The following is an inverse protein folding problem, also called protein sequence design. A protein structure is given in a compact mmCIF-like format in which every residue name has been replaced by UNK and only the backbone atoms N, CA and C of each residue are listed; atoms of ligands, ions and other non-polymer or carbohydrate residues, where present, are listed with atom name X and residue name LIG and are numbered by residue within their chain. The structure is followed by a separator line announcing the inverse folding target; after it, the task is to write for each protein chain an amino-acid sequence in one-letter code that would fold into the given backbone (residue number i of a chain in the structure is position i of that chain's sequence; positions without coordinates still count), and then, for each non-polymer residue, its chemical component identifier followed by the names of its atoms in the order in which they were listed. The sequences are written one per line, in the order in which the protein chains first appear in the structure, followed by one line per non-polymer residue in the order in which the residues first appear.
data_IF_016063002456
#
_entry.id   IF_016063002456
#
_cell.length_a   1.000
_cell.length_b   1.000
_cell.length_c   1.000
_cell.angle_alpha   90.00
_cell.angle_beta   90.00
_cell.angle_gamma   90.00
#
_symmetry.space_group_name_H-M   'P 1'
#
loop_
_entity.id
_entity.type
_entity.pdbx_description
1 polymer ?
#
# COMPACT_ATOMS: atom_id res chain seq x y z
N UNK A 1 41.88 26.24 25.17
CA UNK A 1 40.63 26.08 26.17
C UNK A 1 39.34 26.70 25.47
N UNK A 2 39.70 27.96 25.00
CA UNK A 2 38.41 28.38 24.41
C UNK A 2 37.90 27.83 22.71
N UNK A 3 39.13 27.41 21.81
CA UNK A 3 39.00 26.49 20.49
C UNK A 3 38.65 25.09 20.78
N UNK A 4 38.96 24.68 21.98
CA UNK A 4 38.53 22.94 22.53
C UNK A 4 36.71 22.72 22.81
N UNK A 5 36.53 23.62 23.47
CA UNK A 5 35.04 24.07 23.87
C UNK A 5 34.19 24.22 22.54
N UNK A 6 34.72 25.08 21.79
CA UNK A 6 33.92 25.57 20.52
C UNK A 6 33.67 24.36 19.37
N UNK A 7 34.73 23.35 19.39
CA UNK A 7 35.20 22.04 18.82
C UNK A 7 33.74 21.06 19.56
N UNK A 8 33.75 20.71 20.82
CA UNK A 8 32.98 20.02 21.61
C UNK A 8 31.50 20.55 20.83
N UNK A 9 31.29 21.69 21.22
CA UNK A 9 29.88 22.51 20.74
C UNK A 9 29.46 21.74 19.40
N UNK A 10 30.19 22.02 18.55
CA UNK A 10 29.61 22.19 16.89
C UNK A 10 29.28 20.81 16.66
N UNK A 11 30.58 19.43 17.50
CA UNK A 11 30.62 18.48 17.13
C UNK A 11 29.12 17.82 17.77
N UNK A 12 28.92 18.64 18.95
CA UNK A 12 27.58 17.67 19.58
C UNK A 12 26.67 18.37 19.00
N UNK A 13 26.34 19.42 18.25
CA UNK A 13 25.49 20.36 17.87
C UNK A 13 24.86 18.98 16.24
N UNK A 14 25.98 18.87 15.86
CA UNK A 14 25.85 18.05 14.45
C UNK A 14 25.58 16.14 14.84
N UNK A 15 25.68 15.99 15.99
CA UNK A 15 25.50 14.51 16.20
C UNK A 15 24.29 14.84 16.73
N UNK A 16 23.29 15.70 17.24
CA UNK A 16 22.17 15.80 17.19
C UNK A 16 21.12 15.96 16.49
N UNK A 17 22.03 16.62 15.00
CA UNK A 17 21.16 16.71 13.94
C UNK A 17 21.31 15.29 12.86
N UNK A 18 22.30 14.68 13.06
CA UNK A 18 22.38 13.30 12.86
C UNK A 18 21.32 12.42 13.32
N UNK A 19 21.43 12.52 14.76
CA UNK A 19 20.55 11.63 15.27
C UNK A 19 18.89 11.49 15.04
N UNK A 20 18.94 13.29 14.79
CA UNK A 20 17.29 13.51 14.82
C UNK A 20 16.90 13.33 13.22
N UNK A 21 17.82 13.44 12.11
CA UNK A 21 17.84 13.16 11.04
C UNK A 21 17.44 12.03 10.38
N UNK A 22 18.29 10.77 10.87
CA UNK A 22 17.99 9.56 11.10
C UNK A 22 16.82 8.81 12.37
N UNK A 23 16.57 9.43 12.95
CA UNK A 23 15.34 9.18 13.75
C UNK A 23 13.80 9.76 12.87
N UNK A 24 13.62 10.64 12.24
CA UNK A 24 12.96 11.38 11.16
C UNK A 24 12.25 10.32 9.95
N UNK A 25 14.25 10.41 9.56
CA UNK A 25 13.80 9.19 8.02
C UNK A 25 13.44 8.03 8.71
N UNK A 26 13.56 7.36 9.48
CA UNK A 26 13.20 5.79 9.99
C UNK A 26 11.78 5.83 10.17
N UNK A 27 11.36 7.13 11.31
CA UNK A 27 9.59 7.16 11.06
C UNK A 27 8.98 7.17 10.25
N UNK A 28 9.60 8.16 9.17
CA UNK A 28 8.61 7.86 7.82
C UNK A 28 8.87 7.08 7.00
N UNK A 29 9.60 6.06 7.35
CA UNK A 29 9.27 4.98 5.91
C UNK A 29 8.95 4.11 6.83
N UNK A 30 8.63 3.57 8.03
CA UNK A 30 7.93 2.87 9.04
C UNK A 30 6.42 3.03 8.50
N UNK A 31 6.27 4.67 8.03
CA UNK A 31 4.47 5.12 8.29
C UNK A 31 4.48 4.78 6.89
N UNK A 32 5.13 4.63 5.84
CA UNK A 32 5.11 4.56 4.17
C UNK A 32 5.03 3.21 3.75
N UNK A 33 5.37 1.67 5.00
CA UNK A 33 5.41 0.38 4.90
C UNK A 33 4.98 0.14 5.28
N UNK A 34 4.18 -1.28 5.19
CA UNK A 34 3.31 -2.47 6.67
C UNK A 34 3.58 -3.57 6.09
N UNK A 35 3.53 -4.26 6.93
CA UNK A 35 3.62 -5.92 7.37
C UNK A 35 1.82 -6.23 7.23
N UNK A 36 1.49 -6.98 6.47
CA UNK A 36 0.61 -7.79 6.53
C UNK A 36 0.52 -9.25 6.73
N UNK A 37 -0.21 -10.08 7.44
CA UNK A 37 -0.48 -11.91 7.31
C UNK A 37 -1.38 -11.74 6.45
N UNK A 38 -1.35 -12.76 5.34
CA UNK A 38 -2.56 -12.68 4.36
C UNK A 38 -3.22 -14.33 4.71
N UNK A 39 -4.37 -14.39 5.14
CA UNK A 39 -5.35 -15.09 6.16
C UNK A 39 -6.22 -15.32 4.54
N UNK A 40 -6.47 -16.80 4.31
CA UNK A 40 -7.56 -17.69 3.19
C UNK A 40 -6.59 -17.96 2.42
N UNK A 41 -7.15 -18.37 1.12
CA UNK A 41 -7.15 -18.78 -0.64
C UNK A 41 -5.91 -17.80 -1.15
N UNK A 42 -5.06 -18.27 -2.11
CA UNK A 42 -4.51 -17.90 -3.31
C UNK A 42 -5.21 -16.41 -3.94
N UNK A 43 -4.22 -15.88 -4.14
CA UNK A 43 -4.98 -14.56 -4.86
C UNK A 43 -3.89 -14.02 -5.92
N UNK A 44 -4.32 -14.62 -7.41
CA UNK A 44 -3.29 -14.73 -8.09
C UNK A 44 -1.79 -15.04 -7.81
N UNK A 45 -1.05 -14.11 -7.93
CA UNK A 45 0.56 -14.28 -7.41
C UNK A 45 0.74 -14.48 -5.89
N UNK A 46 -0.17 -14.17 -4.99
CA UNK A 46 -0.34 -13.96 -3.88
C UNK A 46 -0.97 -15.25 -3.19
N UNK A 47 -0.12 -15.88 -2.26
CA UNK A 47 -0.43 -17.18 -1.91
C UNK A 47 -0.67 -17.24 -0.05
N UNK A 48 -1.46 -17.98 -0.16
CA UNK A 48 -2.23 -17.92 1.37
C UNK A 48 -1.19 -17.87 2.65
N UNK A 49 -1.79 -17.69 3.89
CA UNK A 49 -0.52 -18.08 5.05
C UNK A 49 0.99 -17.17 4.89
N UNK A 50 0.76 -16.63 3.48
CA UNK A 50 2.33 -15.37 3.48
C UNK A 50 2.32 -14.11 4.01
N UNK A 51 3.75 -13.62 4.22
CA UNK A 51 3.57 -12.52 4.37
C UNK A 51 3.67 -11.47 3.76
N UNK A 52 3.18 -10.21 3.27
CA UNK A 52 3.13 -9.28 2.57
C UNK A 52 3.99 -8.30 3.31
N UNK A 53 4.36 -7.60 2.41
CA UNK A 53 5.12 -5.99 2.22
C UNK A 53 4.36 -5.48 1.58
N UNK A 54 3.51 -4.16 1.57
CA UNK A 54 2.79 -3.43 1.22
C UNK A 54 3.63 -2.10 1.77
N UNK A 55 3.43 -0.80 0.61
CA UNK A 55 3.21 0.41 0.68
C UNK A 55 2.12 1.09 0.86
N UNK A 56 1.98 2.21 1.83
CA UNK A 56 1.12 3.09 1.89
C UNK A 56 0.40 4.16 0.15
N UNK A 57 -0.29 3.61 -0.36
CA UNK A 57 -1.07 4.10 -1.53
C UNK A 57 -1.39 6.17 -1.16
N UNK A 58 -0.68 6.73 -1.28
CA UNK A 58 -0.62 7.92 -1.49
C UNK A 58 -1.70 9.06 -2.93
N UNK A 59 -0.98 8.53 -3.69
CA UNK A 59 -1.61 8.75 -5.17
C UNK A 59 -2.25 7.49 -5.55
N UNK A 60 -3.44 7.47 -6.23
CA UNK A 60 -4.08 6.03 -6.92
C UNK A 60 -3.87 6.24 -8.26
N UNK A 61 -3.20 7.07 -8.95
CA UNK A 61 -3.29 7.32 -10.52
C UNK A 61 -2.00 6.59 -10.94
N UNK A 62 -1.06 5.78 -9.57
CA UNK A 62 0.30 5.36 -9.97
C UNK A 62 -0.50 4.05 -10.16
N UNK A 63 -1.21 3.23 -9.36
CA UNK A 63 -1.62 1.41 -9.59
C UNK A 63 -2.23 1.95 -10.91
N UNK A 64 -1.85 0.33 -11.00
CA UNK A 64 -2.25 -0.29 -12.74
C UNK A 64 -2.66 -1.21 -12.64
N UNK A 65 -3.06 -2.03 -13.81
CA UNK A 65 -3.37 -3.44 -13.92
C UNK A 65 -2.74 -4.25 -13.98
N UNK A 66 -2.57 -5.26 -12.83
CA UNK A 66 -1.99 -6.40 -12.15
C UNK A 66 -1.81 -6.01 -11.08
N UNK A 67 -1.69 -4.95 -10.59
CA UNK A 67 -1.25 -4.53 -9.01
C UNK A 67 -1.74 -5.04 -8.10
N UNK A 68 -1.13 -5.76 -7.34
CA UNK A 68 -1.75 -6.16 -5.80
C UNK A 68 -1.84 -5.19 -5.08
N UNK A 69 -3.24 -5.18 -4.24
CA UNK A 69 -3.16 -4.08 -3.48
C UNK A 69 -4.10 -4.68 -2.02
N UNK A 70 -4.09 -4.08 -0.93
CA UNK A 70 -5.21 -4.52 0.01
C UNK A 70 -6.18 -3.10 -0.13
N UNK A 71 -7.27 -3.73 0.38
CA UNK A 71 -8.36 -2.98 0.11
C UNK A 71 -9.26 -3.27 1.17
N UNK A 72 -10.46 -2.35 1.68
CA UNK A 72 -11.12 -2.52 2.36
C UNK A 72 -12.63 -2.92 2.54
N UNK A 73 -13.32 -3.88 2.65
CA UNK A 73 -14.62 -4.37 2.69
C UNK A 73 -15.22 -4.26 3.67
N UNK A 74 -16.43 -4.00 3.88
CA UNK A 74 -17.47 -3.92 5.10
C UNK A 74 -18.37 -5.58 4.83
N UNK A 75 -18.05 -6.64 5.58
CA UNK A 75 -18.84 -7.51 5.70
C UNK A 75 -19.39 -7.65 7.08
N UNK A 76 -20.56 -7.92 7.34
CA UNK A 76 -21.56 -8.11 9.08
C UNK A 76 -20.98 -7.46 9.67
N UNK A 77 -21.13 -6.10 9.23
CA UNK A 77 -20.62 -4.90 9.84
C UNK A 77 -18.78 -4.82 10.61
N UNK A 78 -18.54 -5.12 10.29
CA UNK A 78 -16.53 -5.61 10.33
C UNK A 78 -16.13 -5.19 8.92
N UNK A 79 -14.77 -3.64 9.29
CA UNK A 79 -14.31 -3.67 8.36
C UNK A 79 -12.88 -4.78 8.38
N UNK A 80 -12.94 -5.19 7.42
CA UNK A 80 -12.12 -6.78 6.62
C UNK A 80 -11.25 -5.93 5.77
N UNK A 81 -9.74 -5.68 6.00
CA UNK A 81 -8.60 -5.90 4.97
C UNK A 81 -8.57 -7.11 4.05
N UNK A 82 -8.79 -6.83 2.69
CA UNK A 82 -8.59 -8.01 2.06
C UNK A 82 -7.56 -7.68 0.67
N UNK A 83 -6.55 -8.88 -0.09
CA UNK A 83 -6.03 -8.47 -1.17
C UNK A 83 -6.64 -9.42 -1.85
N UNK A 84 -6.82 -7.93 -3.32
CA UNK A 84 -6.99 -8.13 -4.55
C UNK A 84 -6.16 -7.84 -5.57
N UNK A 85 -5.82 -7.70 -6.71
CA UNK A 85 -5.72 -7.57 -7.92
C UNK A 85 -6.64 -6.47 -8.60
N UNK A 86 -5.73 -5.40 -9.25
CA UNK A 86 -6.27 -4.36 -10.18
C UNK A 86 -6.44 -4.58 -11.68
N UNK A 87 -7.51 -5.32 -11.96
CA UNK A 87 -8.32 -5.79 -13.41
C UNK A 87 -8.87 -4.36 -14.31
N UNK A 88 -9.43 -3.32 -13.63
CA UNK A 88 -9.88 -1.88 -14.35
C UNK A 88 -9.36 -0.59 -13.40
N UNK A 89 -8.94 0.13 -14.29
CA UNK A 89 -8.96 1.55 -13.81
C UNK A 89 -10.19 2.61 -13.68
N UNK A 90 -10.51 3.21 -12.64
CA UNK A 90 -11.53 4.40 -12.67
C UNK A 90 -11.62 4.75 -14.76
N UNK A 91 -12.45 5.11 -14.64
CA UNK A 91 -13.40 5.67 -16.21
C UNK A 91 -13.45 4.58 -16.90
N UNK A 92 -12.96 3.57 -16.89
CA UNK A 92 -12.80 2.71 -18.13
C UNK A 92 -13.67 1.55 -17.93
N UNK A 93 -14.01 1.72 -19.69
CA UNK A 93 -15.16 0.91 -20.18
C UNK A 93 -15.17 -0.03 -21.06
N UNK A 94 -13.57 -0.93 -20.82
CA UNK A 94 -13.69 -1.81 -21.58
C UNK A 94 -12.95 -3.12 -20.72
N UNK A 95 -13.43 -3.91 -20.11
CA UNK A 95 -12.75 -4.74 -19.17
C UNK A 95 -12.41 -6.09 -19.54
N UNK A 96 -12.49 -6.23 -20.50
CA UNK A 96 -12.17 -7.57 -20.94
C UNK A 96 -13.16 -8.55 -21.22
N UNK A 97 -13.48 -9.90 -20.47
CA UNK A 97 -14.44 -10.37 -20.21
C UNK A 97 -15.41 -9.63 -19.11
N UNK A 98 -14.96 -8.48 -18.58
CA UNK A 98 -16.21 -7.79 -17.97
C UNK A 98 -16.98 -6.53 -18.55
N UNK A 99 -17.35 -6.47 -20.07
CA UNK A 99 -17.13 -5.22 -20.46
C UNK A 99 -18.97 -4.76 -20.17
N UNK A 100 -19.37 -5.64 -19.99
CA UNK A 100 -21.17 -5.38 -19.16
C UNK A 100 -20.50 -4.60 -17.94
N UNK A 101 -19.40 -4.37 -17.20
CA UNK A 101 -18.87 -3.31 -16.35
C UNK A 101 -18.50 -1.97 -16.33
N UNK A 102 -19.17 -1.06 -16.43
CA UNK A 102 -18.38 0.05 -16.88
C UNK A 102 -17.92 0.88 -15.25
N UNK A 103 -16.81 1.38 -15.53
CA UNK A 103 -16.22 1.74 -14.05
C UNK A 103 -16.31 3.34 -14.21
N UNK A 104 -17.05 3.95 -13.19
CA UNK A 104 -17.32 5.17 -13.00
C UNK A 104 -15.38 5.91 -12.69
N UNK A 105 -15.20 7.04 -12.52
CA UNK A 105 -13.95 7.69 -12.41
C UNK A 105 -13.87 7.47 -10.63
N UNK A 106 -14.25 6.94 -9.83
CA UNK A 106 -14.29 6.48 -8.50
C UNK A 106 -13.75 5.17 -8.23
N UNK A 107 -14.43 4.37 -9.03
CA UNK A 107 -14.01 3.27 -8.72
C UNK A 107 -13.08 2.01 -9.33
N UNK A 108 -12.54 1.65 -8.69
CA UNK A 108 -11.63 0.20 -9.59
C UNK A 108 -12.33 -1.13 -9.88
N UNK A 109 -12.03 -2.18 -10.25
CA UNK A 109 -12.35 -3.34 -10.29
C UNK A 109 -11.24 -4.14 -9.57
N UNK A 110 -11.20 -4.62 -8.69
CA UNK A 110 -9.97 -5.70 -7.77
C UNK A 110 -11.03 -7.02 -8.13
N UNK A 111 -10.04 -8.05 -7.75
CA UNK A 111 -10.16 -9.53 -8.37
C UNK A 111 -9.92 -10.29 -6.99
N UNK A 112 -10.07 -11.00 -6.78
CA UNK A 112 -8.80 -12.41 -6.22
C UNK A 112 -9.06 -13.33 -7.23
N UNK A 113 -9.30 -13.33 -8.08
CA UNK A 113 -9.48 -14.15 -9.27
C UNK A 113 -10.09 -13.69 -10.33
N UNK A 114 -9.92 -14.03 -11.84
CA UNK A 114 -10.48 -13.64 -13.14
C UNK A 114 -12.57 -13.88 -13.01
N UNK A 115 -12.91 -14.50 -11.68
CA UNK A 115 -13.91 -15.41 -11.59
C UNK A 115 -14.30 -14.31 -10.36
N UNK A 116 -13.66 -13.33 -9.66
CA UNK A 116 -14.37 -12.92 -8.24
C UNK A 116 -13.56 -11.53 -8.52
N UNK A 117 -14.31 -10.85 -9.08
CA UNK A 117 -14.03 -9.18 -9.41
C UNK A 117 -15.37 -8.41 -8.04
N UNK A 118 -14.81 -7.16 -7.73
CA UNK A 118 -15.43 -6.57 -6.82
C UNK A 118 -15.07 -4.99 -7.39
N UNK A 119 -16.26 -4.33 -7.14
CA UNK A 119 -16.01 -2.61 -7.59
C UNK A 119 -15.72 -2.44 -5.98
N UNK A 120 -14.30 -1.50 -6.31
CA UNK A 120 -14.18 -1.24 -4.88
C UNK A 120 -14.01 0.54 -5.00
N UNK A 121 -13.97 1.21 -4.13
CA UNK A 121 -14.11 2.76 -4.33
C UNK A 121 -12.62 3.32 -3.83
N UNK A 122 -12.10 4.13 -4.04
CA UNK A 122 -10.92 5.09 -4.43
C UNK A 122 -10.38 4.91 -2.73
N UNK A 123 -10.85 5.22 -2.08
CA UNK A 123 -10.81 5.21 -0.76
C UNK A 123 -10.65 4.31 0.05
N UNK A 124 -11.36 3.07 -0.09
CA UNK A 124 -10.97 1.76 0.55
C UNK A 124 -9.84 1.74 -0.04
N UNK A 125 -8.74 1.41 -0.58
CA UNK A 125 -7.94 0.91 -1.15
C UNK A 125 -6.28 2.16 -0.09
N UNK A 126 -5.83 1.21 0.48
CA UNK A 126 -4.86 1.68 1.12
C UNK A 126 -3.51 1.43 0.84
N UNK A 127 -3.49 0.18 0.09
CA UNK A 127 -1.89 0.03 0.45
C UNK A 127 -1.73 -1.31 -0.96
N UNK A 128 -0.44 -1.03 -1.22
CA UNK A 128 0.45 -1.33 -2.72
C UNK A 128 1.13 -2.77 -2.38
N UNK A 129 0.79 -4.08 -2.82
CA UNK A 129 1.50 -5.25 -2.26
C UNK A 129 3.51 -4.81 -3.02
N UNK A 130 4.35 -4.80 -2.30
CA UNK A 130 5.34 -4.62 -3.10
C UNK A 130 6.12 -6.04 -3.10
N UNK A 131 5.87 -6.79 -2.09
CA UNK A 131 6.63 -8.09 -1.96
C UNK A 131 5.64 -9.21 -0.86
N UNK A 132 6.48 -10.58 -1.30
CA UNK A 132 5.86 -11.45 -0.29
C UNK A 132 7.09 -12.12 -0.22
N UNK A 133 7.04 -13.04 0.98
CA UNK A 133 7.89 -13.69 1.90
C UNK A 133 7.12 -14.81 1.98
#
# INVERSE_FOLDING_TARGET
MKKVFTILSILVVLIVLAVVGAGVYFTRISAETRIFRMVGQNVGPYQGGRVLLAEKITDLSVLKKGDGVLYMVEREGRSITRVGIIYGLPGEKNLGKNKDIGLDENHFLAGQNEERMEMVEKDQIGWKVVRQF
#
